data_IF_441357360688
#
_entry.id   IF_441357360688
#
_cell.length_a   1.000
_cell.length_b   1.000
_cell.length_c   1.000
_cell.angle_alpha   90.00
_cell.angle_beta   90.00
_cell.angle_gamma   90.00
#
_symmetry.space_group_name_H-M   'P 1'
#
loop_
_entity.id
_entity.type
_entity.pdbx_description
1 polymer ?
#
# COMPACT_ATOMS: atom_id res chain seq x y z
N UNK A 1 4.94 8.82 18.02
CA UNK A 1 4.70 8.58 16.48
C UNK A 1 6.15 7.89 16.53
N UNK A 2 6.14 6.33 15.69
CA UNK A 2 6.90 5.93 15.28
C UNK A 2 7.02 6.23 13.83
N UNK A 3 8.08 6.82 13.39
CA UNK A 3 9.66 6.76 12.01
C UNK A 3 9.59 5.47 11.60
N UNK A 4 9.47 5.38 10.25
CA UNK A 4 9.43 3.74 9.54
C UNK A 4 9.84 3.82 8.56
N UNK A 5 10.62 2.93 8.48
CA UNK A 5 11.02 2.61 6.69
C UNK A 5 10.94 0.98 6.25
N UNK A 6 10.28 1.00 5.32
CA UNK A 6 9.83 -0.63 4.41
C UNK A 6 10.66 -0.76 3.50
N UNK A 7 11.01 -1.55 3.07
CA UNK A 7 11.25 -2.34 2.08
C UNK A 7 11.52 -3.55 1.54
N UNK A 8 10.78 -3.79 0.20
CA UNK A 8 10.40 -4.92 0.11
C UNK A 8 10.99 -4.79 -1.89
N UNK A 9 11.56 -6.68 -1.68
CA UNK A 9 11.10 -7.05 -3.64
C UNK A 9 9.89 -6.99 -3.80
N UNK A 10 9.16 -6.72 -5.36
CA UNK A 10 8.32 -6.95 -6.34
C UNK A 10 8.27 -7.51 -7.60
N UNK A 11 7.63 -7.79 -8.25
CA UNK A 11 7.71 -8.15 -9.70
C UNK A 11 7.79 -7.24 -10.53
N UNK A 12 7.30 -5.36 -9.70
CA UNK A 12 7.30 -4.35 -10.43
C UNK A 12 8.40 -3.82 -10.31
N UNK A 13 9.46 -4.38 -9.34
CA UNK A 13 11.23 -3.51 -8.80
C UNK A 13 10.87 -3.31 -7.55
N UNK A 14 11.49 -2.90 -6.73
CA UNK A 14 12.09 -2.75 -5.36
C UNK A 14 10.48 -1.66 -5.14
N UNK A 15 9.69 -1.73 -3.56
CA UNK A 15 8.81 -0.98 -2.75
C UNK A 15 9.75 -1.06 -1.69
N UNK A 16 9.72 0.99 -1.68
CA UNK A 16 10.46 1.54 -0.82
C UNK A 16 9.88 2.50 -0.17
N UNK A 17 9.39 2.97 1.27
CA UNK A 17 8.25 3.50 1.36
C UNK A 17 8.63 4.17 2.91
N UNK A 18 8.76 5.02 3.34
CA UNK A 18 8.73 5.65 4.45
C UNK A 18 7.22 6.51 5.15
N UNK A 19 6.97 5.69 6.72
CA UNK A 19 6.08 6.22 6.76
C UNK A 19 6.16 6.86 8.44
N UNK A 20 5.07 7.66 8.73
CA UNK A 20 5.51 8.17 9.89
C UNK A 20 3.66 7.14 11.18
N UNK A 21 4.04 6.38 11.76
CA UNK A 21 2.98 5.76 12.44
C UNK A 21 2.32 6.44 13.81
N UNK A 22 1.15 6.44 13.91
CA UNK A 22 0.81 7.06 15.39
C UNK A 22 -0.70 5.65 15.59
N UNK A 23 0.13 5.13 17.14
CA UNK A 23 -0.48 3.87 17.68
C UNK A 23 -1.45 4.48 18.66
N UNK A 24 -2.69 4.03 18.98
CA UNK A 24 -3.35 3.90 20.00
C UNK A 24 -3.97 2.39 20.91
N UNK A 25 -2.92 2.62 21.39
CA UNK A 25 -2.99 1.18 22.57
C UNK A 25 -4.39 1.19 23.59
N UNK A 26 -4.83 -0.09 23.57
CA UNK A 26 -6.09 -0.69 24.45
C UNK A 26 -4.89 -0.04 26.30
N UNK A 27 -6.22 -0.12 26.83
CA UNK A 27 -6.13 0.38 27.89
C UNK A 27 -4.64 -0.10 29.08
N UNK A 28 -4.89 -1.31 28.62
CA UNK A 28 -3.81 -2.25 29.46
C UNK A 28 -2.23 -2.21 28.34
N UNK A 29 -2.77 -1.81 27.27
CA UNK A 29 -1.33 -1.22 26.34
C UNK A 29 -0.66 -2.76 25.63
N UNK A 30 -1.49 -3.48 25.63
CA UNK A 30 -1.20 -5.06 25.01
C UNK A 30 -1.70 -5.40 23.65
N UNK A 31 -2.35 -4.59 23.05
CA UNK A 31 -3.30 -4.62 21.79
C UNK A 31 -3.11 -3.11 20.98
N UNK A 32 -2.70 -3.20 19.85
CA UNK A 32 -3.13 -1.47 19.30
C UNK A 32 -4.69 -1.50 18.93
N UNK A 33 -5.51 -0.45 19.10
CA UNK A 33 -6.97 -0.09 19.01
C UNK A 33 -7.23 0.98 18.06
N UNK A 34 -6.30 1.64 17.36
CA UNK A 34 -5.61 2.52 16.15
C UNK A 34 -4.42 2.68 15.53
N UNK A 35 -4.50 2.69 14.56
CA UNK A 35 -3.52 2.78 13.44
C UNK A 35 -3.66 4.24 12.72
N UNK A 36 -2.72 5.06 12.81
CA UNK A 36 -3.16 6.10 11.46
C UNK A 36 -1.72 6.06 11.05
N UNK A 37 -1.48 6.13 9.29
CA UNK A 37 -0.30 5.97 9.05
C UNK A 37 0.34 7.17 8.26
N UNK A 38 0.66 8.37 8.05
CA UNK A 38 1.58 9.12 6.69
C UNK A 38 2.14 8.49 5.97
N UNK A 39 1.93 8.55 5.05
CA UNK A 39 2.80 7.77 3.74
C UNK A 39 2.67 8.69 2.65
N UNK A 40 4.31 8.29 1.85
CA UNK A 40 4.57 9.49 0.56
C UNK A 40 3.29 8.69 -0.65
N UNK A 41 2.26 9.52 -0.55
CA UNK A 41 1.49 8.98 -1.60
C UNK A 41 1.87 9.55 -2.80
N UNK A 42 2.95 10.01 -3.16
CA UNK A 42 3.00 10.32 -4.51
C UNK A 42 4.28 9.08 -4.93
N UNK A 43 5.14 8.89 -4.37
CA UNK A 43 5.97 7.31 -4.67
C UNK A 43 4.43 5.88 -4.38
N UNK A 44 3.78 5.88 -3.05
CA UNK A 44 2.27 4.74 -3.47
C UNK A 44 1.88 5.24 -5.00
N UNK A 45 1.60 6.10 -5.28
CA UNK A 45 0.72 6.48 -6.72
C UNK A 45 1.61 5.61 -7.89
N UNK A 46 2.77 5.73 -8.13
CA UNK A 46 3.92 5.87 -8.86
C UNK A 46 3.93 3.86 -9.16
N UNK A 47 3.79 3.89 -7.87
CA UNK A 47 4.30 2.18 -7.54
C UNK A 47 2.83 1.39 -7.69
N UNK A 48 1.68 1.52 -7.19
CA UNK A 48 0.44 1.07 -7.71
C UNK A 48 0.34 1.03 -8.89
N UNK A 49 0.32 2.28 -10.25
CA UNK A 49 0.60 2.61 -11.45
C UNK A 49 1.09 1.10 -12.19
N UNK A 50 2.53 0.83 -11.45
CA UNK A 50 3.74 -0.15 -11.97
C UNK A 50 2.86 -1.63 -11.75
N UNK A 51 2.40 -1.30 -10.60
CA UNK A 51 1.54 -2.65 -10.13
C UNK A 51 0.51 -3.59 -10.67
N UNK A 52 -0.72 -1.99 -11.37
CA UNK A 52 -1.68 -2.21 -12.79
C UNK A 52 -1.23 -2.39 -13.71
N UNK A 53 -0.28 -1.72 -14.26
CA UNK A 53 0.33 -2.76 -15.45
C UNK A 53 1.17 -3.80 -15.06
N UNK A 54 1.25 -4.52 -14.43
CA UNK A 54 1.81 -5.69 -14.83
C UNK A 54 0.67 -6.61 -14.14
N UNK A 55 -0.48 -6.48 -13.54
CA UNK A 55 -1.98 -7.42 -13.60
C UNK A 55 -2.44 -7.26 -14.94
N UNK A 56 -2.41 -6.27 -15.76
CA UNK A 56 -3.22 -6.26 -17.13
C UNK A 56 -2.49 -6.89 -17.91
N UNK A 57 -0.80 -7.55 -18.02
CA UNK A 57 -0.31 -8.11 -18.63
C UNK A 57 -0.51 -9.34 -18.23
N UNK A 58 -1.33 -10.09 -16.92
CA UNK A 58 -1.19 -11.71 -16.46
C UNK A 58 -0.56 -11.49 -15.01
N UNK A 59 0.21 -10.57 -14.63
CA UNK A 59 0.69 -11.06 -13.35
C UNK A 59 -0.39 -10.82 -12.29
N UNK A 60 0.17 -11.99 -11.48
CA UNK A 60 -0.74 -12.81 -10.60
C UNK A 60 -2.00 -13.32 -10.72
N UNK A 61 -2.22 -13.65 -12.00
CA UNK A 61 -3.65 -14.45 -12.78
C UNK A 61 -4.16 -15.44 -11.54
N UNK A 62 -4.95 -15.61 -11.42
CA UNK A 62 -5.87 -16.63 -10.57
C UNK A 62 -5.60 -15.69 -9.15
N UNK A 63 -4.86 -14.81 -8.62
CA UNK A 63 -4.53 -14.25 -7.35
C UNK A 63 -6.08 -13.21 -6.98
N UNK A 64 -6.64 -13.93 -5.51
CA UNK A 64 -7.67 -12.30 -5.27
C UNK A 64 -6.75 -11.13 -5.02
N UNK A 65 -5.52 -11.05 -4.85
CA UNK A 65 -5.26 -9.32 -4.78
C UNK A 65 -4.84 -8.84 -6.24
N UNK A 66 -5.06 -9.48 -6.83
CA UNK A 66 -4.61 -8.57 -8.77
C UNK A 66 -6.09 -7.81 -8.96
N UNK A 67 -6.73 -8.78 -8.33
CA UNK A 67 -8.46 -8.23 -8.98
C UNK A 67 -8.92 -6.48 -7.84
N UNK A 68 -7.59 -6.46 -6.83
CA UNK A 68 -7.82 -5.79 -5.59
C UNK A 68 -7.27 -4.89 -6.58
N UNK A 69 -6.32 -5.01 -7.36
CA UNK A 69 -5.31 -3.93 -7.73
C UNK A 69 -6.48 -3.13 -8.89
N UNK A 70 -6.66 -4.06 -9.79
CA UNK A 70 -7.50 -3.33 -10.56
C UNK A 70 -8.63 -2.25 -10.29
N UNK A 71 -9.43 -2.78 -9.25
CA UNK A 71 -10.81 -1.89 -8.84
C UNK A 71 -9.83 -0.93 -7.91
N UNK A 72 -8.83 -0.95 -6.86
CA UNK A 72 -8.21 0.30 -6.56
C UNK A 72 -7.65 1.64 -7.72
N UNK A 73 -7.28 0.74 -8.74
CA UNK A 73 -6.84 1.79 -9.63
C UNK A 73 -7.50 2.52 -10.55
N UNK A 74 -9.01 2.30 -10.81
CA UNK A 74 -9.97 2.53 -11.44
C UNK A 74 -10.90 3.76 -10.27
N UNK A 75 -11.07 3.31 -8.70
CA UNK A 75 -11.29 4.04 -7.96
C UNK A 75 -10.41 5.34 -7.99
N UNK A 76 -9.41 5.28 -8.22
CA UNK A 76 -8.39 6.18 -8.26
C UNK A 76 -8.40 7.37 -9.36
N UNK A 77 -8.58 6.99 -10.10
CA UNK A 77 -9.68 7.80 -11.41
C UNK A 77 -10.76 8.09 -11.49
N UNK A 78 -11.46 7.94 -10.70
CA UNK A 78 -12.80 9.13 -10.11
C UNK A 78 -13.09 10.25 -9.39
N UNK A 79 -11.92 10.44 -9.14
CA UNK A 79 -11.74 11.75 -7.99
C UNK A 79 -11.07 12.75 -8.82
N UNK A 80 -11.23 13.15 -10.47
CA UNK A 80 -10.84 14.33 -10.65
C UNK A 80 -11.85 15.12 -11.42
#
# INVERSE_FOLDING_TARGET
>A
ALHVFGSVSSPVGKYEQEYSWFLTFNEDGTKVKRMEEMIDSSYLAEFFKRLHNYVEVGGGQGEAWADSVRAAYEESRGEA
#
